data_IF_341916817659
#
_entry.id   IF_341916817659
#
_cell.length_a   1.000
_cell.length_b   1.000
_cell.length_c   1.000
_cell.angle_alpha   90.00
_cell.angle_beta   90.00
_cell.angle_gamma   90.00
#
_symmetry.space_group_name_H-M   'P 1'
#
loop_
_entity.id
_entity.type
_entity.pdbx_description
1 polymer ?
#
# COMPACT_ATOMS: atom_id res chain seq x y z
N UNK A 1 2.19 -30.50 2.81
CA UNK A 1 2.61 -29.51 1.70
C UNK A 1 2.56 -28.13 3.17
N UNK A 2 3.93 -27.62 2.47
CA UNK A 2 3.88 -26.20 2.70
C UNK A 2 3.19 -25.18 2.81
N UNK A 3 2.44 -24.47 3.90
CA UNK A 3 2.34 -23.38 3.23
C UNK A 3 2.74 -21.94 3.09
N UNK A 4 2.12 -21.01 2.08
CA UNK A 4 2.70 -19.74 1.62
C UNK A 4 2.66 -18.66 1.80
N UNK A 5 3.11 -17.57 2.05
CA UNK A 5 3.00 -16.17 2.42
C UNK A 5 3.67 -15.54 1.81
N UNK A 6 3.25 -14.61 1.12
CA UNK A 6 3.77 -13.89 -0.06
C UNK A 6 5.12 -12.28 0.59
N UNK A 7 5.34 -11.63 0.51
CA UNK A 7 5.69 -10.28 0.42
C UNK A 7 6.82 -9.51 -1.00
N UNK A 8 6.37 -8.32 -0.76
CA UNK A 8 7.41 -7.20 -2.12
C UNK A 8 8.18 -6.75 -1.59
N UNK A 9 9.62 -7.44 -2.14
CA UNK A 9 10.83 -7.08 -1.46
C UNK A 9 10.86 -5.07 -1.65
N UNK A 10 10.87 -4.34 -1.05
CA UNK A 10 10.33 -2.98 -1.36
C UNK A 10 11.41 -2.01 -0.45
N UNK A 11 11.54 -1.00 -1.31
CA UNK A 11 12.00 0.58 -0.87
C UNK A 11 11.01 1.88 -1.06
N UNK A 12 10.85 2.54 0.03
CA UNK A 12 9.95 3.58 0.08
C UNK A 12 10.58 4.83 -0.72
N UNK A 13 10.84 5.70 -1.41
CA UNK A 13 11.01 7.10 -1.58
C UNK A 13 9.52 8.02 -1.57
N UNK A 14 10.02 9.36 -0.37
CA UNK A 14 8.59 10.04 -0.34
C UNK A 14 9.55 11.31 -1.09
N UNK A 15 8.49 11.60 -1.94
CA UNK A 15 8.69 12.94 -2.78
C UNK A 15 8.39 13.91 -1.38
N UNK A 16 7.63 13.90 -0.87
CA UNK A 16 7.66 14.94 0.23
C UNK A 16 6.39 14.44 1.02
N UNK A 17 6.56 14.67 2.77
CA UNK A 17 5.69 14.89 3.63
C UNK A 17 4.47 15.94 3.78
N UNK A 18 4.68 16.71 3.15
CA UNK A 18 3.12 17.84 3.10
C UNK A 18 2.76 17.04 2.63
N UNK A 19 1.44 17.40 3.45
CA UNK A 19 -0.10 17.20 3.68
C UNK A 19 -0.91 18.66 3.58
N UNK A 20 -1.97 18.64 3.06
CA UNK A 20 -3.07 19.68 3.04
C UNK A 20 -4.50 18.42 3.80
N UNK A 21 -4.68 17.41 4.20
CA UNK A 21 -5.48 17.05 4.77
C UNK A 21 -4.32 17.03 6.15
N UNK A 22 -5.52 16.55 7.24
CA UNK A 22 -5.36 16.60 8.86
C UNK A 22 -5.76 15.53 9.42
N UNK A 23 -5.61 14.83 8.75
CA UNK A 23 -5.86 13.25 9.30
C UNK A 23 -5.39 12.81 10.51
N UNK A 24 -5.96 12.76 11.82
CA UNK A 24 -5.52 13.28 13.35
C UNK A 24 -5.13 11.79 13.86
N UNK A 25 -5.32 10.94 12.91
CA UNK A 25 -3.69 9.24 13.08
C UNK A 25 -3.02 9.36 12.17
N UNK A 26 -2.67 10.42 11.57
CA UNK A 26 -1.74 10.41 10.69
C UNK A 26 -0.34 11.12 11.26
N UNK A 27 1.20 10.01 11.39
CA UNK A 27 2.30 10.24 11.72
C UNK A 27 3.31 10.97 10.54
N UNK A 28 2.80 10.97 9.49
CA UNK A 28 3.57 10.66 8.37
C UNK A 28 3.55 12.24 8.05
N UNK A 29 2.36 13.32 8.27
CA UNK A 29 2.44 14.22 7.57
C UNK A 29 3.13 15.34 7.80
N UNK A 30 3.31 16.70 7.39
CA UNK A 30 3.80 17.55 7.55
C UNK A 30 2.81 19.25 6.85
N UNK A 31 3.06 20.46 7.70
CA UNK A 31 2.22 21.29 6.98
C UNK A 31 2.65 21.53 6.08
N UNK A 32 1.74 22.36 4.63
CA UNK A 32 2.25 22.60 3.70
C UNK A 32 3.19 23.46 3.41
N UNK A 33 4.16 23.64 2.67
CA UNK A 33 5.77 24.63 2.76
C UNK A 33 6.68 24.54 4.11
N UNK A 34 6.28 23.02 4.71
CA UNK A 34 7.33 22.77 5.62
C UNK A 34 8.36 21.59 5.65
N UNK A 35 8.26 21.28 4.15
CA UNK A 35 9.56 20.28 3.95
C UNK A 35 10.16 20.21 2.55
N UNK A 36 11.04 19.63 2.21
CA UNK A 36 11.46 20.04 0.57
C UNK A 36 11.72 18.83 -0.05
N UNK A 37 11.02 18.97 -1.11
CA UNK A 37 11.06 18.07 -2.07
C UNK A 37 12.32 16.89 -2.29
N UNK A 38 12.11 16.06 -2.16
CA UNK A 38 13.32 14.99 -2.40
C UNK A 38 13.38 15.23 -3.66
N UNK A 39 15.09 15.40 -4.13
CA UNK A 39 15.41 15.67 -5.54
C UNK A 39 15.78 14.11 -5.97
N UNK A 40 15.39 14.62 -7.78
CA UNK A 40 16.08 13.29 -8.46
C UNK A 40 17.42 12.82 -8.30
N UNK A 41 18.19 13.90 -8.15
CA UNK A 41 19.80 13.35 -8.10
C UNK A 41 19.92 12.64 -6.51
N UNK A 42 19.02 12.96 -5.00
CA UNK A 42 19.34 12.45 -4.40
C UNK A 42 18.50 11.01 -4.16
N UNK A 43 17.25 10.78 -4.96
CA UNK A 43 17.05 9.28 -5.39
C UNK A 43 17.97 8.80 -6.01
N UNK A 44 18.49 9.74 -7.09
CA UNK A 44 19.28 8.78 -7.84
C UNK A 44 20.11 8.00 -7.29
N UNK A 45 21.16 8.57 -6.47
CA UNK A 45 22.23 8.10 -5.05
C UNK A 45 21.72 6.95 -4.34
N UNK A 46 20.19 7.31 -4.04
CA UNK A 46 19.70 6.01 -3.01
C UNK A 46 19.10 5.02 -4.40
N UNK A 47 18.84 5.26 -4.85
CA UNK A 47 18.53 3.79 -6.25
C UNK A 47 20.00 3.26 -6.32
N UNK A 48 20.77 3.67 -6.84
CA UNK A 48 22.28 3.56 -7.09
C UNK A 48 22.74 2.50 -6.24
N UNK A 49 22.16 2.47 -4.60
CA UNK A 49 23.28 1.47 -3.54
C UNK A 49 21.74 0.41 -3.66
N UNK A 50 20.49 0.49 -4.39
CA UNK A 50 19.75 -0.48 -4.04
C UNK A 50 20.05 -1.52 -5.17
N UNK A 51 20.22 -1.11 -6.28
CA UNK A 51 20.58 -2.03 -7.41
C UNK A 51 21.12 -3.67 -7.60
N UNK A 52 22.39 -3.47 -6.35
CA UNK A 52 22.51 -4.86 -6.33
C UNK A 52 22.05 -5.70 -4.89
N UNK A 53 21.25 -5.38 -4.38
CA UNK A 53 20.18 -5.70 -3.37
C UNK A 53 18.96 -6.63 -4.28
N UNK A 54 18.22 -7.07 -3.36
CA UNK A 54 16.78 -7.89 -3.72
C UNK A 54 15.71 -7.35 -3.89
N UNK A 55 15.63 -5.77 -4.36
CA UNK A 55 14.57 -5.01 -3.98
C UNK A 55 14.00 -4.69 -5.33
N UNK A 56 13.11 -5.24 -5.60
CA UNK A 56 12.04 -4.84 -7.11
C UNK A 56 11.14 -3.29 -6.65
N UNK A 57 10.42 -3.62 -5.61
CA UNK A 57 9.95 -2.54 -5.82
C UNK A 57 10.03 -1.49 -4.71
N UNK A 58 9.52 0.24 -5.94
CA UNK A 58 10.19 1.64 -5.46
C UNK A 58 8.86 1.89 -5.26
N UNK A 59 8.17 1.92 -3.79
CA UNK A 59 6.92 2.44 -3.51
C UNK A 59 7.35 4.08 -3.34
N UNK A 60 6.33 4.58 -4.32
CA UNK A 60 5.94 6.31 -4.51
C UNK A 60 5.50 6.45 -3.41
N UNK A 61 5.67 6.94 -2.23
CA UNK A 61 4.60 7.29 -1.34
C UNK A 61 4.41 8.97 -0.91
N UNK A 62 3.23 9.80 -0.92
CA UNK A 62 3.61 11.37 -0.76
C UNK A 62 2.71 11.48 0.09
N UNK A 63 2.95 12.64 0.80
CA UNK A 63 1.76 13.89 1.23
C UNK A 63 1.08 14.39 -0.06
N UNK A 64 -0.01 14.89 -0.22
CA UNK A 64 -1.21 15.54 -1.14
C UNK A 64 -0.55 17.04 -1.21
N UNK A 65 -0.69 17.19 -2.26
CA UNK A 65 -0.26 18.82 -2.77
C UNK A 65 -2.21 19.18 -3.03
N UNK A 66 -3.05 20.41 -2.10
CA UNK A 66 -4.50 20.79 -2.58
C UNK A 66 -4.42 20.59 -4.09
N UNK A 67 -5.34 20.01 -4.96
CA UNK A 67 -5.89 20.09 -6.34
C UNK A 67 -5.72 21.50 -6.80
N UNK A 68 -6.14 22.37 -6.23
CA UNK A 68 -6.28 23.90 -6.65
C UNK A 68 -4.93 24.67 -6.30
N UNK A 69 -3.94 24.16 -5.89
CA UNK A 69 -2.66 24.90 -5.43
C UNK A 69 -1.70 25.03 -6.91
N UNK A 70 -1.15 26.06 -6.61
CA UNK A 70 -0.34 26.08 -8.15
C UNK A 70 0.57 25.44 -7.90
N UNK A 71 1.35 24.79 -6.87
CA UNK A 71 1.99 23.35 -6.69
C UNK A 71 2.12 22.27 -7.49
N UNK A 72 0.25 22.18 -7.38
CA UNK A 72 -0.05 20.54 -8.28
C UNK A 72 0.53 20.16 -9.34
N UNK A 73 0.53 21.13 -10.42
CA UNK A 73 1.47 20.53 -11.30
C UNK A 73 3.08 19.95 -11.25
N UNK A 74 3.62 20.68 -10.64
CA UNK A 74 4.68 20.21 -10.15
C UNK A 74 5.22 19.40 -9.56
N UNK A 75 4.10 19.11 -8.37
CA UNK A 75 4.16 18.47 -7.31
C UNK A 75 4.13 16.50 -8.15
N UNK A 76 3.29 16.52 -9.30
CA UNK A 76 2.52 15.45 -10.05
C UNK A 76 3.73 15.22 -11.14
N UNK A 77 4.33 16.62 -11.86
CA UNK A 77 5.33 16.28 -12.60
C UNK A 77 7.03 15.59 -11.99
N UNK A 78 6.90 15.82 -10.32
CA UNK A 78 7.96 15.29 -9.83
C UNK A 78 8.00 13.89 -9.27
N UNK A 79 6.81 13.27 -8.74
CA UNK A 79 6.08 11.87 -8.94
C UNK A 79 6.59 11.35 -9.98
N UNK A 80 6.07 11.74 -10.94
CA UNK A 80 5.85 11.09 -12.46
C UNK A 80 7.19 10.91 -13.01
N UNK A 81 8.39 11.75 -12.57
CA UNK A 81 9.43 11.97 -12.86
C UNK A 81 10.78 11.26 -11.97
N UNK A 82 9.92 10.74 -10.88
CA UNK A 82 10.51 9.76 -9.64
C UNK A 82 10.17 8.47 -10.21
N UNK A 83 8.87 8.16 -10.61
CA UNK A 83 8.90 6.91 -11.16
C UNK A 83 9.78 5.90 -12.51
N UNK A 84 9.83 7.42 -13.47
CA UNK A 84 10.48 7.46 -14.87
C UNK A 84 11.63 7.03 -14.45
N UNK A 85 12.11 7.80 -13.20
CA UNK A 85 14.13 7.56 -12.49
C UNK A 85 14.30 5.79 -12.25
N UNK A 86 13.30 5.72 -11.45
CA UNK A 86 12.87 4.05 -10.88
C UNK A 86 13.05 3.13 -11.55
N UNK A 87 11.69 3.49 -13.18
CA UNK A 87 12.03 2.01 -14.11
C UNK A 87 13.16 2.40 -14.68
N UNK A 88 13.47 3.69 -15.56
CA UNK A 88 14.64 3.34 -15.97
C UNK A 88 15.79 2.83 -15.71
N UNK A 89 16.03 2.41 -14.02
CA UNK A 89 17.08 1.66 -13.26
C UNK A 89 16.61 0.11 -12.80
N UNK A 90 15.78 0.22 -13.40
CA UNK A 90 15.12 -1.64 -13.59
C UNK A 90 14.64 -1.78 -12.32
N UNK A 91 13.49 -0.81 -11.56
CA UNK A 91 12.68 -0.96 -10.33
C UNK A 91 11.09 -1.43 -11.38
N UNK A 92 10.25 -1.55 -10.18
CA UNK A 92 9.02 -1.16 -10.34
C UNK A 92 8.19 -0.39 -9.47
N UNK A 93 7.88 0.54 -10.24
CA UNK A 93 7.48 1.69 -9.58
C UNK A 93 6.33 1.49 -8.72
N UNK A 94 5.56 1.71 -7.69
CA UNK A 94 3.97 2.03 -7.06
C UNK A 94 3.90 2.78 -6.53
N UNK A 95 3.02 3.62 -6.80
CA UNK A 95 2.61 5.04 -6.81
C UNK A 95 1.18 4.93 -5.25
N UNK A 96 2.04 4.87 -4.14
CA UNK A 96 0.63 5.80 -3.15
C UNK A 96 0.42 7.04 -2.62
N UNK A 97 -0.14 8.00 -3.56
CA UNK A 97 -0.03 9.37 -3.36
C UNK A 97 -0.80 10.41 -2.80
N UNK A 98 -2.27 9.57 -2.37
CA UNK A 98 -3.72 10.27 -2.46
C UNK A 98 -3.98 10.43 -3.80
N UNK A 99 -5.46 11.65 -3.47
CA UNK A 99 -6.19 11.91 -5.00
C UNK A 99 -5.52 12.54 -5.93
N UNK A 100 -5.98 11.39 -6.86
CA UNK A 100 -5.64 11.88 -8.23
C UNK A 100 -6.45 11.92 -9.31
N UNK A 101 -6.78 13.00 -10.21
CA UNK A 101 -7.37 13.41 -11.82
C UNK A 101 -7.60 12.04 -12.56
N UNK A 102 -8.22 11.80 -13.16
CA UNK A 102 -8.37 10.37 -14.42
C UNK A 102 -7.20 10.65 -14.76
N UNK A 103 -6.90 11.76 -15.54
CA UNK A 103 -6.01 11.76 -16.42
C UNK A 103 -4.25 11.96 -15.89
N UNK A 104 -4.17 12.61 -14.57
CA UNK A 104 -2.93 11.83 -13.38
C UNK A 104 -3.06 10.28 -13.57
N UNK A 105 -3.69 9.63 -12.92
CA UNK A 105 -3.94 8.05 -12.86
C UNK A 105 -3.42 7.56 -14.24
N UNK A 106 -4.26 8.06 -15.64
CA UNK A 106 -3.70 7.43 -17.14
C UNK A 106 -2.00 7.50 -17.06
N UNK A 107 -1.46 9.22 -16.70
CA UNK A 107 0.02 9.18 -17.26
C UNK A 107 0.59 8.67 -16.25
N UNK A 108 0.47 8.13 -15.17
CA UNK A 108 1.55 7.85 -14.01
C UNK A 108 0.89 5.54 -14.22
N UNK A 109 -0.17 5.46 -14.49
CA UNK A 109 -0.10 4.06 -15.44
C UNK A 109 0.97 3.42 -15.80
N UNK A 110 1.52 4.64 -16.89
CA UNK A 110 2.32 3.85 -18.09
C UNK A 110 3.90 3.93 -17.37
N UNK A 111 4.19 4.14 -16.43
CA UNK A 111 5.23 4.09 -15.17
C UNK A 111 5.61 3.25 -13.97
N UNK A 112 4.07 3.24 -13.79
CA UNK A 112 3.98 2.08 -12.13
C UNK A 112 3.36 0.89 -12.57
N UNK A 113 3.64 -0.25 -11.57
CA UNK A 113 3.66 -1.73 -12.04
C UNK A 113 2.34 -1.44 -11.09
N UNK A 114 1.73 -1.08 -10.15
CA UNK A 114 1.07 -0.85 -9.30
C UNK A 114 0.64 0.26 -8.88
N UNK A 115 -0.44 0.77 -8.29
CA UNK A 115 -1.03 2.17 -7.51
C UNK A 115 -1.38 1.73 -6.66
N UNK A 116 -1.98 2.63 -5.49
CA UNK A 116 -2.88 2.33 -4.41
C UNK A 116 -3.19 3.72 -3.66
N UNK A 117 -4.09 3.13 -2.84
CA UNK A 117 -5.02 4.16 -2.23
C UNK A 117 -5.69 3.46 -0.71
N UNK A 118 -5.44 4.13 0.08
CA UNK A 118 -6.44 3.16 1.36
C UNK A 118 -7.81 4.14 1.46
N UNK A 119 -8.80 3.27 1.32
CA UNK A 119 -10.29 3.61 1.73
C UNK A 119 -10.45 4.15 2.65
N UNK A 120 -9.76 3.50 3.71
CA UNK A 120 -9.65 4.08 5.43
C UNK A 120 -10.73 2.91 5.66
N UNK A 121 -12.05 3.90 5.92
CA UNK A 121 -13.83 3.67 5.99
C UNK A 121 -14.19 4.76 5.11
N UNK A 122 -15.61 3.94 4.71
CA UNK A 122 -16.40 4.83 4.08
C UNK A 122 -17.27 5.48 4.87
N UNK A 123 -17.80 5.18 5.93
CA UNK A 123 -18.99 5.52 6.94
C UNK A 123 -18.62 7.37 6.87
N UNK A 124 -19.46 8.15 6.81
CA UNK A 124 -19.14 9.44 6.48
C UNK A 124 -19.05 10.08 8.10
N UNK A 125 -19.25 9.46 9.15
CA UNK A 125 -18.99 10.27 11.11
C UNK A 125 -17.53 10.44 10.94
N UNK A 126 -16.59 9.64 10.04
CA UNK A 126 -14.90 9.74 10.82
C UNK A 126 -15.08 11.70 10.13
N UNK A 127 -15.82 12.17 8.85
CA UNK A 127 -15.52 13.16 8.34
C UNK A 127 -15.83 14.12 9.69
N UNK A 128 -16.83 14.09 10.44
CA UNK A 128 -16.81 14.56 12.06
C UNK A 128 -15.98 14.48 12.64
N UNK A 129 -15.06 13.59 12.87
CA UNK A 129 -13.96 13.51 13.98
C UNK A 129 -12.70 13.12 13.56
N UNK A 130 -11.89 12.16 12.89
CA UNK A 130 -10.36 12.28 12.38
C UNK A 130 -10.20 12.23 11.15
N UNK A 131 -11.01 13.04 10.35
CA UNK A 131 -10.94 13.31 8.74
C UNK A 131 -11.77 14.97 8.94
N UNK A 132 -12.25 15.76 9.73
CA UNK A 132 -12.76 16.62 9.96
C UNK A 132 -11.94 17.62 9.15
N UNK A 133 -10.68 17.82 9.45
CA UNK A 133 -10.06 18.57 8.38
C UNK A 133 -9.20 18.07 7.12
N UNK A 134 -9.53 16.70 6.40
CA UNK A 134 -8.77 16.48 5.69
C UNK A 134 -9.90 16.06 4.63
N UNK A 135 -10.40 16.80 3.39
CA UNK A 135 -11.26 16.98 2.72
C UNK A 135 -10.98 15.50 1.62
N UNK A 136 -9.98 15.16 1.26
CA UNK A 136 -9.16 14.11 0.22
C UNK A 136 -10.11 12.33 1.00
N UNK A 137 -10.30 12.32 2.54
CA UNK A 137 -10.76 11.17 2.83
C UNK A 137 -12.14 11.45 2.46
N UNK A 138 -13.07 12.66 1.99
CA UNK A 138 -14.33 12.18 1.56
C UNK A 138 -14.63 10.81 0.72
N UNK A 139 -15.69 10.28 0.97
CA UNK A 139 -15.92 8.38 0.73
C UNK A 139 -16.07 8.37 -0.69
N UNK A 140 -16.70 9.50 -0.94
CA UNK A 140 -17.03 9.28 -2.29
C UNK A 140 -15.79 9.80 -3.72
N UNK A 141 -15.14 10.42 -3.15
CA UNK A 141 -13.19 11.01 -3.82
C UNK A 141 -12.79 9.33 -3.56
N UNK A 142 -12.63 8.95 -2.40
CA UNK A 142 -12.15 7.41 -2.35
C UNK A 142 -12.72 6.51 -3.12
N UNK A 143 -13.78 6.02 -3.22
CA UNK A 143 -14.62 5.40 -4.29
C UNK A 143 -14.69 6.09 -5.97
N UNK A 144 -14.20 6.79 -5.98
CA UNK A 144 -14.31 7.22 -7.45
C UNK A 144 -13.33 7.18 -8.27
N UNK A 145 -11.90 6.94 -6.92
CA UNK A 145 -10.13 6.70 -7.55
C UNK A 145 -10.50 5.31 -7.73
N UNK A 146 -10.89 4.36 -7.38
CA UNK A 146 -10.54 2.84 -6.84
C UNK A 146 -11.50 2.61 -8.14
N UNK A 147 -13.09 3.45 -8.70
CA UNK A 147 -14.04 3.20 -10.21
C UNK A 147 -12.75 3.50 -11.18
N UNK A 148 -11.62 4.38 -11.21
CA UNK A 148 -10.97 5.00 -12.30
C UNK A 148 -9.78 4.08 -12.51
N UNK A 149 -9.60 3.60 -11.46
CA UNK A 149 -8.67 2.38 -11.35
C UNK A 149 -9.09 1.46 -12.37
N UNK A 150 -10.29 0.69 -11.84
CA UNK A 150 -10.50 -0.09 -12.72
C UNK A 150 -11.02 0.28 -14.57
N UNK A 151 -11.31 1.46 -14.29
CA UNK A 151 -11.69 1.61 -15.71
C UNK A 151 -10.27 1.83 -17.07
N UNK A 152 -9.32 2.39 -16.13
CA UNK A 152 -7.93 2.41 -16.86
C UNK A 152 -7.06 1.01 -16.82
N UNK A 153 -7.61 0.28 -15.85
CA UNK A 153 -6.76 -1.30 -15.95
C UNK A 153 -5.23 -0.88 -15.33
N UNK A 154 -5.77 -0.28 -13.96
CA UNK A 154 -4.58 -0.36 -13.43
C UNK A 154 -4.76 -1.45 -12.52
N UNK A 155 -3.69 -2.18 -12.05
CA UNK A 155 -3.86 -3.08 -11.21
C UNK A 155 -3.46 -2.20 -9.26
N UNK A 156 -4.30 -2.62 -8.58
CA UNK A 156 -4.74 -1.83 -7.21
C UNK A 156 -4.80 -1.94 -6.10
N UNK A 157 -4.12 -1.74 -5.22
CA UNK A 157 -4.02 -2.21 -3.47
C UNK A 157 -4.61 -0.95 -2.84
N UNK A 158 -5.58 -1.14 -2.17
CA UNK A 158 -6.33 -1.06 -1.24
C UNK A 158 -6.30 -1.71 -0.13
N UNK A 159 -7.13 -0.71 0.94
CA UNK A 159 -7.03 -1.19 2.06
C UNK A 159 -8.19 -0.52 3.66
N UNK A 160 -8.64 -0.94 4.36
CA UNK A 160 -8.86 -0.75 5.15
C UNK A 160 -7.98 -0.20 6.80
N UNK A 161 -8.24 1.00 7.50
CA UNK A 161 -7.63 0.96 8.58
C UNK A 161 -8.84 1.30 9.58
N UNK A 162 -8.17 0.33 10.49
CA UNK A 162 -9.05 -0.18 11.96
C UNK A 162 -8.55 0.73 13.15
N UNK A 163 -9.33 1.03 13.98
CA UNK A 163 -9.18 1.54 14.99
C UNK A 163 -9.02 3.39 15.24
N UNK A 164 -9.79 3.83 14.17
CA UNK A 164 -9.49 5.19 13.82
C UNK A 164 -11.11 6.01 14.34
N UNK A 165 -12.00 4.98 15.03
CA UNK A 165 -13.62 5.27 15.28
C UNK A 165 -14.37 4.73 14.96
N UNK A 166 -14.53 4.38 13.71
CA UNK A 166 -15.41 2.90 13.06
C UNK A 166 -16.04 1.85 14.26
N UNK A 167 -17.41 1.89 13.59
CA UNK A 167 -17.67 0.38 14.19
C UNK A 167 -17.53 -0.35 13.34
N UNK A 168 -17.44 -2.04 13.76
CA UNK A 168 -17.51 -3.23 13.17
C UNK A 168 -18.40 -3.56 11.74
N UNK A 169 -19.36 -2.72 11.74
CA UNK A 169 -20.18 -2.77 10.69
C UNK A 169 -19.90 -1.83 9.53
N UNK A 170 -19.14 -0.89 9.93
CA UNK A 170 -18.50 0.14 8.98
C UNK A 170 -17.57 -0.43 8.49
N UNK A 171 -16.57 -1.32 8.96
CA UNK A 171 -15.30 -2.18 8.28
C UNK A 171 -16.27 -2.99 7.20
N UNK A 172 -17.04 -3.86 7.21
CA UNK A 172 -17.80 -4.63 6.87
C UNK A 172 -18.55 -3.90 5.35
N UNK A 173 -19.12 -2.66 5.48
CA UNK A 173 -19.51 -1.91 4.49
C UNK A 173 -18.89 -1.63 3.53
N UNK A 174 -17.50 -1.24 4.10
CA UNK A 174 -16.32 -0.62 3.30
C UNK A 174 -15.87 -2.09 2.83
N UNK A 175 -15.79 -3.22 2.99
CA UNK A 175 -15.26 -4.40 2.59
C UNK A 175 -16.34 -4.66 1.07
N UNK A 176 -17.24 -4.27 1.81
CA UNK A 176 -18.01 -4.98 0.48
C UNK A 176 -18.24 -4.18 -0.59
N UNK A 177 -17.86 -2.33 -0.48
CA UNK A 177 -18.03 -1.60 -1.35
C UNK A 177 -16.79 -2.27 -2.70
N UNK A 178 -15.57 -2.34 -1.87
CA UNK A 178 -14.49 -2.78 -2.48
C UNK A 178 -14.40 -4.04 -3.66
N UNK A 179 -15.63 -5.30 -2.17
CA UNK A 179 -16.18 -6.14 -3.68
C UNK A 179 -16.78 -6.09 -4.48
N UNK A 180 -17.76 -5.07 -4.66
CA UNK A 180 -18.42 -4.48 -5.61
C UNK A 180 -17.44 -3.86 -6.76
N UNK A 181 -16.75 -3.24 -6.88
CA UNK A 181 -15.89 -2.67 -7.61
C UNK A 181 -14.74 -4.09 -7.99
N UNK A 182 -14.35 -4.84 -7.32
CA UNK A 182 -13.48 -5.95 -8.16
C UNK A 182 -14.25 -6.75 -8.54
N UNK A 183 -15.50 -7.29 -8.38
CA UNK A 183 -16.58 -7.66 -9.70
C UNK A 183 -16.55 -7.19 -10.38
N UNK A 184 -16.67 -5.54 -10.34
CA UNK A 184 -16.96 -4.94 -11.97
C UNK A 184 -16.21 -4.84 -12.73
N UNK A 185 -14.81 -4.53 -12.24
CA UNK A 185 -13.58 -3.91 -13.00
C UNK A 185 -12.24 -5.27 -12.90
N UNK A 186 -12.29 -6.02 -12.13
CA UNK A 186 -10.69 -7.51 -12.15
C UNK A 186 -9.96 -6.57 -11.61
N UNK A 187 -9.65 -5.28 -10.46
CA UNK A 187 -8.38 -4.41 -10.36
C UNK A 187 -7.73 -4.91 -9.36
N UNK A 188 -8.78 -4.96 -8.73
CA UNK A 188 -7.97 -5.04 -7.36
C UNK A 188 -7.24 -5.96 -6.87
N UNK A 189 -6.07 -5.82 -6.45
CA UNK A 189 -5.32 -7.20 -6.50
C UNK A 189 -4.60 -7.46 -5.09
N UNK A 190 -5.43 -6.51 -4.35
CA UNK A 190 -4.84 -6.99 -2.71
C UNK A 190 -5.93 -5.64 -1.87
N UNK A 191 -6.09 -6.28 -0.97
CA UNK A 191 -6.87 -5.60 0.84
C UNK A 191 -6.16 -5.68 1.74
N UNK A 192 -5.31 -4.42 2.24
CA UNK A 192 -4.19 -4.41 3.53
C UNK A 192 -6.00 -4.14 4.67
N UNK A 193 -5.83 -5.18 5.52
CA UNK A 193 -6.22 -4.46 6.72
C UNK A 193 -5.30 -4.35 7.79
N UNK A 194 -5.69 -2.97 7.74
CA UNK A 194 -4.18 -2.12 8.84
C UNK A 194 -4.62 -1.72 10.17
N UNK A 195 -4.44 -2.49 11.21
CA UNK A 195 -4.38 -1.94 12.37
C UNK A 195 -3.60 -0.62 12.46
N UNK A 196 -4.53 0.29 13.43
CA UNK A 196 -4.04 1.88 13.43
C UNK A 196 -2.86 1.41 14.94
N UNK A 197 -1.97 2.00 14.93
CA UNK A 197 -0.99 2.09 16.00
C UNK A 197 -0.77 3.57 16.06
N UNK A 198 -0.46 4.01 17.68
CA UNK A 198 -0.59 5.08 18.27
C UNK A 198 1.05 5.44 17.66
N UNK A 199 1.54 6.68 17.49
CA UNK A 199 2.42 7.04 16.56
C UNK A 199 3.31 8.44 17.93
N UNK A 200 4.18 9.22 17.73
CA UNK A 200 4.80 10.32 18.28
C UNK A 200 4.10 11.11 18.06
N UNK A 201 3.68 11.45 16.52
CA UNK A 201 3.20 12.89 16.02
C UNK A 201 1.70 12.83 15.70
N UNK A 202 1.35 11.92 15.92
CA UNK A 202 -0.49 11.85 15.47
C UNK A 202 -0.86 12.93 16.85
N UNK A 203 -2.38 13.31 16.13
CA UNK A 203 -3.05 13.92 17.70
C UNK A 203 -4.12 13.10 18.25
N UNK A 204 -4.15 11.93 17.83
CA UNK A 204 -5.27 10.80 18.00
C UNK A 204 -4.76 10.31 19.14
N UNK A 205 -5.07 10.33 20.20
CA UNK A 205 -4.75 9.66 21.64
C UNK A 205 -4.89 8.08 21.99
N UNK A 206 -5.75 7.69 21.57
CA UNK A 206 -6.57 6.34 21.60
C UNK A 206 -6.83 5.55 20.34
N UNK A 207 -5.94 4.43 20.20
CA UNK A 207 -6.39 3.35 19.20
C UNK A 207 -7.58 2.48 19.46
N UNK A 208 -8.40 2.52 19.14
CA UNK A 208 -9.82 1.53 19.85
C UNK A 208 -9.44 0.18 19.47
N UNK A 209 -8.74 -0.38 18.29
CA UNK A 209 -8.83 -1.64 18.08
C UNK A 209 -8.19 -2.23 18.66
N UNK A 210 -8.41 -3.84 19.55
CA UNK A 210 -8.07 -4.92 19.83
C UNK A 210 -7.45 -5.44 19.08
N UNK A 211 -5.58 -5.46 18.88
CA UNK A 211 -5.04 -6.12 18.00
C UNK A 211 -5.27 -7.97 17.93
N UNK A 212 -5.60 -8.12 19.37
CA UNK A 212 -6.41 -9.64 19.27
C UNK A 212 -7.46 -10.21 18.34
N UNK A 213 -8.17 -9.25 17.87
CA UNK A 213 -9.68 -9.18 17.27
C UNK A 213 -8.49 -9.43 15.68
N UNK A 214 -7.56 -9.15 15.24
CA UNK A 214 -7.18 -8.92 13.92
C UNK A 214 -7.78 -9.70 12.59
N UNK A 215 -6.97 -11.18 13.41
CA UNK A 215 -7.48 -12.47 12.96
C UNK A 215 -9.02 -13.29 12.31
N UNK A 216 -9.60 -12.49 13.27
CA UNK A 216 -11.32 -12.13 12.80
C UNK A 216 -11.66 -11.61 11.93
N UNK A 217 -11.08 -10.53 12.00
CA UNK A 217 -11.11 -9.09 11.12
C UNK A 217 -10.62 -9.77 9.63
N UNK A 218 -9.62 -10.71 10.00
CA UNK A 218 -8.96 -11.35 8.84
C UNK A 218 -10.15 -12.20 8.02
N UNK A 219 -10.29 -13.10 8.93
CA UNK A 219 -11.55 -14.01 8.79
C UNK A 219 -12.80 -13.78 7.66
N UNK A 220 -13.14 -12.39 8.49
CA UNK A 220 -14.52 -11.93 8.07
C UNK A 220 -14.27 -11.60 6.61
N UNK A 221 -13.19 -10.52 6.70
CA UNK A 221 -12.59 -10.13 4.96
C UNK A 221 -12.59 -11.04 4.16
N UNK A 222 -12.15 -11.92 4.24
CA UNK A 222 -12.04 -13.43 3.53
C UNK A 222 -13.16 -14.20 3.13
N UNK A 223 -14.83 -13.80 4.11
CA UNK A 223 -16.14 -14.13 3.54
C UNK A 223 -16.51 -12.95 2.33
N UNK A 224 -15.71 -11.85 3.13
CA UNK A 224 -16.75 -10.99 2.15
C UNK A 224 -16.30 -10.47 0.84
N UNK A 225 -14.82 -10.58 0.77
CA UNK A 225 -14.29 -10.07 -0.29
C UNK A 225 -14.05 -11.32 -1.27
N UNK A 226 -13.91 -11.41 -3.02
CA UNK A 226 -13.65 -12.20 -3.86
C UNK A 226 -12.40 -12.73 -3.46
N UNK A 227 -12.17 -14.15 -4.06
CA UNK A 227 -10.83 -14.89 -3.75
C UNK A 227 -9.92 -14.20 -5.15
N UNK A 228 -9.83 -13.56 -5.91
CA UNK A 228 -9.35 -12.73 -6.27
C UNK A 228 -8.26 -12.06 -5.68
N UNK A 229 -9.05 -11.17 -4.73
CA UNK A 229 -8.06 -10.27 -3.73
C UNK A 229 -7.50 -10.86 -2.70
N UNK A 230 -6.28 -10.59 -2.58
CA UNK A 230 -5.28 -10.85 -1.55
C UNK A 230 -5.73 -10.14 -0.64
N UNK A 231 -5.56 -10.82 0.62
CA UNK A 231 -5.56 -10.11 1.81
C UNK A 231 -4.29 -10.08 2.26
N UNK A 232 -3.72 -8.77 2.42
CA UNK A 232 -2.44 -8.43 2.97
C UNK A 232 -2.60 -7.48 4.63
N UNK A 233 -1.66 -8.19 5.71
CA UNK A 233 -1.59 -7.60 7.01
C UNK A 233 0.15 -7.31 6.64
N UNK A 234 0.06 -5.39 7.79
CA UNK A 234 1.15 -5.14 7.82
C UNK A 234 2.65 -5.75 9.10
N UNK A 235 2.66 -6.64 9.23
CA UNK A 235 3.54 -7.88 10.27
C UNK A 235 4.04 -6.59 11.30
N UNK A 236 4.72 -5.67 10.60
CA UNK A 236 5.53 -4.37 11.76
C UNK A 236 4.16 -3.69 12.45
N UNK A 237 3.09 -4.26 12.43
CA UNK A 237 1.86 -3.49 13.00
C UNK A 237 1.41 -4.42 14.36
N UNK A 238 1.68 -5.67 14.10
CA UNK A 238 1.40 -7.00 14.89
C UNK A 238 2.64 -7.43 16.05
N UNK A 239 2.73 -6.54 16.84
CA UNK A 239 3.83 -7.00 17.64
C UNK A 239 3.56 -8.44 18.38
N UNK A 240 2.93 -9.31 18.59
CA UNK A 240 2.34 -10.30 18.62
C UNK A 240 2.56 -11.61 17.65
N UNK A 241 3.52 -12.17 17.70
CA UNK A 241 3.78 -13.13 16.65
C UNK A 241 2.98 -14.35 16.56
N UNK A 242 2.10 -14.50 17.89
CA UNK A 242 1.01 -15.34 17.62
C UNK A 242 -0.46 -14.91 16.86
N UNK A 243 -0.54 -13.76 16.72
CA UNK A 243 -1.30 -12.67 16.63
C UNK A 243 -1.13 -12.86 14.84
N UNK A 244 0.05 -12.62 14.60
CA UNK A 244 0.46 -12.91 12.95
C UNK A 244 -0.27 -14.05 12.24
N UNK A 245 1.05 -15.30 13.41
CA UNK A 245 0.43 -16.78 12.53
C UNK A 245 -0.93 -16.83 12.30
N UNK A 246 -2.22 -16.48 13.43
CA UNK A 246 -3.83 -16.74 13.60
C UNK A 246 -3.75 -15.74 12.22
N UNK A 247 -3.46 -14.80 11.99
CA UNK A 247 -4.10 -13.99 10.97
C UNK A 247 -3.85 -14.66 9.50
N UNK A 248 -2.96 -15.88 9.70
CA UNK A 248 -2.41 -16.22 8.30
C UNK A 248 -3.15 -17.81 8.28
N UNK A 249 -3.63 -17.95 9.61
CA UNK A 249 -4.84 -19.06 9.36
C UNK A 249 -5.89 -18.81 8.83
N UNK A 250 -6.21 -17.75 9.61
CA UNK A 250 -7.57 -16.57 9.02
C UNK A 250 -7.70 -16.57 7.68
N UNK A 251 -6.78 -16.56 6.80
CA UNK A 251 -7.08 -16.23 5.15
C UNK A 251 -6.25 -14.79 4.98
N UNK A 252 -4.69 -14.26 5.69
CA UNK A 252 -3.69 -13.65 4.96
C UNK A 252 -2.95 -14.34 4.31
N UNK A 253 -2.67 -13.91 3.25
CA UNK A 253 -1.84 -13.81 2.38
C UNK A 253 -0.69 -13.57 1.99
N UNK A 254 -0.71 -11.86 2.26
CA UNK A 254 0.46 -11.37 2.01
C UNK A 254 1.02 -10.62 2.80
N UNK A 255 2.22 -10.00 3.33
CA UNK A 255 2.84 -9.20 4.18
C UNK A 255 3.27 -8.02 4.18
N UNK A 256 2.94 -7.53 2.33
CA UNK A 256 2.86 -6.00 1.69
C UNK A 256 4.31 -5.96 1.34
N UNK A 257 4.54 -4.61 0.88
CA UNK A 257 5.88 -4.01 0.60
C UNK A 257 6.55 -4.36 2.15
N UNK A 258 7.69 -5.03 2.05
CA UNK A 258 8.91 -5.21 3.50
C UNK A 258 10.15 -3.73 2.59
N UNK A 259 9.78 -2.84 3.75
CA UNK A 259 11.09 -1.75 3.22
C UNK A 259 12.09 -1.84 4.55
N UNK A 260 13.30 -1.59 4.67
CA UNK A 260 14.22 -1.37 6.11
C UNK A 260 13.27 -0.45 6.86
N UNK A 261 12.82 0.14 6.25
CA UNK A 261 12.31 1.48 7.08
C UNK A 261 10.73 2.12 6.74
N UNK A 262 9.46 1.70 7.50
CA UNK A 262 8.43 2.08 7.38
C UNK A 262 8.04 3.98 7.81
N UNK A 263 7.75 4.41 7.17
CA UNK A 263 7.76 5.69 6.63
C UNK A 263 6.41 6.58 7.05
N UNK A 264 5.78 5.44 7.31
CA UNK A 264 4.29 6.05 7.75
C UNK A 264 4.20 5.63 9.56
N UNK A 265 4.74 4.44 9.60
CA UNK A 265 4.73 4.09 11.43
C UNK A 265 5.90 3.75 11.69
N UNK A 266 6.88 4.93 11.87
CA UNK A 266 8.66 5.05 12.14
C UNK A 266 8.56 4.93 13.45
N UNK A 267 7.87 5.09 14.31
CA UNK A 267 8.18 4.90 15.80
C UNK A 267 7.85 2.74 16.42
N UNK A 268 7.50 2.60 15.31
CA UNK A 268 7.35 0.93 15.17
C UNK A 268 8.63 -0.34 15.05
N UNK A 269 9.20 -0.82 15.78
CA UNK A 269 10.12 -1.84 15.17
C UNK A 269 9.87 -3.16 14.17
N UNK A 270 10.94 -3.04 13.08
CA UNK A 270 9.97 -4.21 12.37
C UNK A 270 10.71 -5.28 12.70
N UNK A 271 10.43 -6.86 12.98
CA UNK A 271 11.06 -7.96 12.78
C UNK A 271 11.90 -7.72 11.51
N UNK A 272 13.42 -8.35 11.63
CA UNK A 272 13.86 -8.68 10.70
C UNK A 272 13.46 -9.44 9.79
N UNK A 273 14.17 -9.16 8.17
CA UNK A 273 13.78 -10.46 7.11
C UNK A 273 13.87 -12.10 8.09
N UNK A 274 15.02 -12.10 8.31
CA UNK A 274 15.75 -13.35 9.05
C UNK A 274 14.46 -13.63 9.78
N UNK A 275 14.41 -12.92 10.83
CA UNK A 275 13.29 -13.52 12.00
C UNK A 275 12.08 -13.21 11.63
N UNK A 276 11.09 -12.91 10.79
CA UNK A 276 10.08 -12.82 9.88
C UNK A 276 10.27 -14.90 9.65
N UNK A 277 11.63 -14.78 8.33
CA UNK A 277 11.89 -16.42 7.98
C UNK A 277 11.72 -17.18 9.22
N UNK A 278 12.19 -17.09 10.46
CA UNK A 278 12.39 -18.19 11.11
C UNK A 278 11.08 -18.51 11.77
N UNK A 279 10.35 -17.57 12.13
CA UNK A 279 8.83 -17.11 12.51
C UNK A 279 7.86 -17.91 11.83
N UNK A 280 8.27 -17.64 10.59
CA UNK A 280 6.99 -18.07 9.60
C UNK A 280 7.44 -19.97 9.79
N UNK A 281 8.60 -20.27 9.71
CA UNK A 281 9.13 -21.79 8.95
C UNK A 281 8.97 -22.60 10.51
N UNK A 282 8.81 -21.91 11.67
CA UNK A 282 8.54 -22.48 12.95
C UNK A 282 7.08 -23.18 12.98
N UNK A 283 6.17 -22.37 11.83
CA UNK A 283 4.64 -23.22 12.09
C UNK A 283 4.36 -23.65 10.49
N UNK A 284 6.11 -24.28 9.50
CA UNK A 284 5.35 -24.78 8.16
C UNK A 284 4.92 -23.29 6.95
N UNK A 285 5.15 -22.53 7.19
CA UNK A 285 4.62 -21.85 6.39
C UNK A 285 6.59 -20.95 5.83
N UNK A 286 6.50 -20.58 4.52
CA UNK A 286 7.22 -20.43 3.76
C UNK A 286 7.12 -18.79 2.69
N UNK A 287 7.98 -18.23 3.41
CA UNK A 287 7.73 -16.62 2.96
C UNK A 287 8.12 -16.86 1.63
N UNK A 288 7.85 -16.39 0.41
CA UNK A 288 7.80 -16.03 -1.08
C UNK A 288 8.00 -14.33 -0.59
N UNK A 289 8.94 -13.69 -1.70
CA UNK A 289 9.52 -12.94 -2.35
C UNK A 289 7.94 -12.91 -3.87
N UNK A 290 7.51 -11.44 -4.24
CA UNK A 290 7.04 -11.59 -5.09
C UNK A 290 7.12 -10.04 -5.82
N UNK A 291 6.82 -9.72 -6.73
CA UNK A 291 6.22 -8.81 -7.76
C UNK A 291 5.36 -7.99 -7.40
N UNK A 292 5.38 -6.66 -7.11
CA UNK A 292 4.55 -5.53 -7.12
C UNK A 292 2.97 -5.62 -7.67
N UNK A 293 3.08 -6.08 -8.48
CA UNK A 293 1.79 -6.72 -9.39
C UNK A 293 1.63 -8.00 -9.62
N UNK A 294 0.38 -8.54 -9.62
CA UNK A 294 0.41 -10.19 -9.86
C UNK A 294 0.36 -10.83 -11.03
N UNK A 295 0.72 -11.56 -11.25
CA UNK A 295 1.01 -12.88 -13.08
C UNK A 295 -0.44 -12.43 -13.34
N UNK A 296 -1.60 -12.23 -13.55
CA UNK A 296 -2.57 -12.01 -14.07
C UNK A 296 -3.12 -10.38 -14.68
N UNK A 297 -2.20 -9.52 -14.28
CA UNK A 297 -2.28 -8.08 -14.53
C UNK A 297 -1.08 -7.74 -15.72
N UNK A 298 -0.24 -8.29 -15.74
CA UNK A 298 1.35 -8.23 -16.36
C UNK A 298 1.16 -7.65 -17.91
N UNK A 299 -0.35 -8.08 -18.30
CA UNK A 299 -0.52 -8.03 -20.20
C UNK A 299 -1.44 -6.13 -19.95
N UNK A 300 -1.50 -5.63 -19.04
CA UNK A 300 -2.36 -4.71 -18.71
C UNK A 300 -1.30 -3.10 -18.61
N UNK A 301 0.21 -3.62 -18.03
CA UNK A 301 1.46 -2.85 -17.99
C UNK A 301 1.86 -2.09 -19.42
N UNK A 302 2.29 -1.03 -19.63
CA UNK A 302 3.18 -0.47 -20.36
C UNK A 302 4.17 -1.59 -21.10
N UNK A 303 4.60 -1.17 -22.41
CA UNK A 303 6.07 -2.24 -22.89
C UNK A 303 7.41 -2.09 -22.21
N UNK A 304 7.32 -1.05 -21.61
CA UNK A 304 8.75 -0.82 -20.58
C UNK A 304 8.37 -1.64 -19.03
N UNK A 305 7.67 -1.52 -18.56
CA UNK A 305 7.43 -2.31 -17.01
C UNK A 305 7.14 -3.51 -17.65
N UNK A 306 6.68 -4.17 -18.56
CA UNK A 306 6.78 -5.63 -18.82
C UNK A 306 8.50 -5.69 -18.89
N UNK A 307 9.15 -5.34 -19.63
CA UNK A 307 10.47 -5.62 -19.72
C UNK A 307 11.23 -5.70 -18.55
N UNK A 308 10.69 -4.48 -17.52
CA UNK A 308 11.40 -4.30 -16.20
C UNK A 308 10.53 -6.08 -15.55
N UNK A 309 9.63 -6.17 -15.49
CA UNK A 309 8.93 -7.17 -15.06
C UNK A 309 9.78 -8.78 -15.68
N UNK A 310 9.89 -8.91 -16.79
CA UNK A 310 10.83 -9.90 -17.48
C UNK A 310 12.00 -10.41 -16.68
N UNK A 311 12.94 -8.92 -16.72
CA UNK A 311 13.87 -9.08 -15.71
C UNK A 311 14.13 -9.51 -14.74
N UNK A 312 13.61 -9.04 -13.47
CA UNK A 312 13.02 -9.63 -12.47
C UNK A 312 12.26 -11.45 -12.14
N UNK A 313 11.33 -11.32 -13.44
CA UNK A 313 10.93 -12.74 -12.77
C UNK A 313 12.07 -13.71 -13.95
N UNK A 314 12.84 -13.28 -14.59
CA UNK A 314 14.42 -14.86 -14.72
C UNK A 314 15.36 -14.56 -13.50
N UNK A 315 15.16 -13.26 -12.56
CA UNK A 315 16.19 -13.30 -11.90
C UNK A 315 16.27 -14.41 -10.45
N UNK A 316 17.04 -15.08 -9.99
CA UNK A 316 17.42 -16.27 -9.49
C UNK A 316 16.44 -16.29 -7.80
N UNK A 317 16.27 -14.80 -7.54
CA UNK A 317 15.99 -14.17 -6.31
C UNK A 317 13.81 -14.37 -6.30
N UNK A 318 13.51 -14.48 -7.26
CA UNK A 318 12.06 -14.69 -7.66
C UNK A 318 11.58 -16.15 -8.29
N UNK A 319 11.14 -17.04 -7.57
CA UNK A 319 10.44 -17.91 -8.26
C UNK A 319 8.86 -17.49 -8.27
N UNK A 320 8.72 -17.99 -9.75
CA UNK A 320 6.87 -17.82 -10.13
C UNK A 320 5.94 -18.07 -9.31
N UNK A 321 5.33 -16.75 -9.00
CA UNK A 321 4.03 -17.55 -8.06
C UNK A 321 2.42 -17.91 -9.44
N UNK A 322 2.78 -19.45 -9.16
CA UNK A 322 2.12 -20.08 -9.93
C UNK A 322 0.84 -20.70 -8.74
N UNK A 323 0.38 -20.24 -8.71
CA UNK A 323 -1.35 -20.27 -7.88
C UNK A 323 -0.75 -20.30 -6.11
N UNK A 324 -0.86 -19.25 -5.72
CA UNK A 324 -0.95 -18.79 -3.88
C UNK A 324 -2.70 -18.54 -3.89
#
# INVERSE_FOLDING_TARGET
MTKKITYSPAYTLVPTYECFNRCTYCNFRVDPHQDSWLTLEKSRTILQKLQYKSVCEILILSGEVHPQSSRRKAWFQHIYDLCQLALSMGFLPHTNVGILSFAEMETLKTVNASMGLMVEQITPKLLETVHGHSPSKLPSLRLQQLEWAGQLKIPFTTGILLGIGEKEEDSWHTLEAIAELEQKWHHIQEVILQPHQLGSKQKLEVSTFPIDKLPKMVAKAREILPNSITIQIPPNLITDPRCLLDCLEAGARDLGGISPKDEVNPDYSHLSHQGLVDLLASKGWELVPRLPVYPHYYNWLSSSLQKALSTWNNSSHFQPLLSI
#
